data_IF_631899111859
#
_entry.id   IF_631899111859
#
_cell.length_a   1.000
_cell.length_b   1.000
_cell.length_c   1.000
_cell.angle_alpha   90.00
_cell.angle_beta   90.00
_cell.angle_gamma   90.00
#
_symmetry.space_group_name_H-M   'P 1'
#
loop_
_entity.id
_entity.type
_entity.pdbx_description
1 polymer ?
#
# COMPACT_ATOMS: atom_id res chain seq x y z
N UNK A 1 -3.89 16.46 3.68
CA UNK A 1 -2.86 17.24 3.10
C UNK A 1 -4.29 17.50 2.03
N UNK A 2 -4.25 19.06 2.34
CA UNK A 2 -5.51 19.65 1.55
C UNK A 2 -5.15 19.94 0.66
N UNK A 3 -5.29 19.83 -0.81
CA UNK A 3 -4.97 20.78 -1.57
C UNK A 3 -7.01 21.04 -2.49
N UNK A 4 -6.98 22.67 -2.52
CA UNK A 4 -7.84 23.02 -3.33
C UNK A 4 -7.54 23.19 -4.47
N UNK A 5 -7.75 22.46 -5.81
CA UNK A 5 -7.75 21.99 -6.87
C UNK A 5 -8.86 22.59 -7.98
N UNK A 6 -8.23 23.84 -8.28
CA UNK A 6 -9.57 24.15 -9.04
C UNK A 6 -8.81 24.37 -10.68
N UNK A 7 -9.49 23.61 -11.69
CA UNK A 7 -9.10 23.62 -12.75
C UNK A 7 -10.17 23.50 -13.92
N UNK A 8 -10.01 24.17 -15.12
CA UNK A 8 -11.12 24.34 -16.11
C UNK A 8 -11.76 23.21 -16.87
N UNK A 9 -12.82 23.40 -17.08
CA UNK A 9 -13.33 21.67 -17.43
C UNK A 9 -13.32 21.63 -18.68
N UNK A 10 -13.67 22.30 -19.55
CA UNK A 10 -13.75 23.08 -21.09
C UNK A 10 -11.86 22.28 -21.74
N UNK A 11 -12.46 21.64 -23.32
CA UNK A 11 -11.34 21.32 -23.51
C UNK A 11 -10.82 22.46 -24.90
N UNK A 12 -9.68 22.59 -24.92
CA UNK A 12 -9.21 23.87 -26.30
C UNK A 12 -9.27 25.68 -24.95
N UNK A 13 -9.87 25.27 -23.84
CA UNK A 13 -9.79 26.72 -23.27
C UNK A 13 -8.99 26.92 -22.01
N UNK A 14 -7.67 27.94 -22.20
CA UNK A 14 -6.45 28.64 -21.48
C UNK A 14 -7.06 29.38 -20.50
N UNK A 15 -8.19 29.86 -20.12
CA UNK A 15 -8.66 30.56 -19.30
C UNK A 15 -8.01 30.18 -18.03
N UNK A 16 -7.40 31.36 -16.96
CA UNK A 16 -6.78 30.95 -15.46
C UNK A 16 -8.06 32.05 -14.79
N UNK A 17 -7.58 31.16 -13.23
CA UNK A 17 -8.37 31.16 -12.10
C UNK A 17 -7.01 32.07 -11.72
N UNK A 18 -7.29 33.71 -11.07
CA UNK A 18 -6.48 33.97 -10.04
C UNK A 18 -7.18 34.66 -8.55
N UNK A 19 -6.56 33.80 -7.91
CA UNK A 19 -7.07 34.12 -6.48
C UNK A 19 -5.68 35.26 -5.71
N UNK A 20 -6.34 36.31 -5.36
CA UNK A 20 -5.83 37.75 -5.08
C UNK A 20 -6.07 37.42 -3.73
N UNK A 21 -4.48 37.92 -3.06
CA UNK A 21 -5.58 38.71 -1.15
C UNK A 21 -4.81 37.61 -0.17
N UNK A 22 -3.88 36.55 -0.83
CA UNK A 22 -3.58 35.08 0.10
C UNK A 22 -1.98 35.88 1.06
N UNK A 23 -2.39 35.71 1.90
CA UNK A 23 -1.08 36.75 2.87
C UNK A 23 0.11 35.57 2.36
N UNK A 24 1.38 37.07 2.60
CA UNK A 24 2.67 36.03 1.55
C UNK A 24 3.94 35.47 2.20
N UNK A 25 2.94 35.08 3.51
CA UNK A 25 3.90 34.46 4.42
C UNK A 25 3.51 33.12 4.03
N UNK A 26 3.21 32.48 3.81
CA UNK A 26 2.94 31.29 3.50
C UNK A 26 3.16 30.48 1.56
N UNK A 27 4.01 31.37 1.14
CA UNK A 27 3.88 31.40 -0.51
C UNK A 27 4.64 30.36 -0.67
N UNK A 28 5.40 29.52 0.05
CA UNK A 28 6.12 28.21 -0.07
C UNK A 28 5.68 27.05 0.10
N UNK A 29 4.68 27.27 0.37
CA UNK A 29 3.68 25.44 0.46
C UNK A 29 2.86 25.29 -0.84
N UNK A 30 2.25 26.64 -1.70
CA UNK A 30 1.31 26.15 -2.63
C UNK A 30 1.67 26.42 -4.12
N UNK A 31 3.26 26.47 -4.14
CA UNK A 31 3.83 26.60 -5.22
C UNK A 31 2.80 26.94 -6.77
N UNK A 32 2.20 28.03 -6.68
CA UNK A 32 1.74 28.54 -7.31
C UNK A 32 2.87 29.45 -8.79
N UNK A 33 3.34 29.10 -9.53
CA UNK A 33 4.56 30.03 -10.08
C UNK A 33 3.69 31.28 -10.93
N UNK A 34 4.09 32.04 -10.64
CA UNK A 34 3.93 33.62 -11.24
C UNK A 34 3.24 33.64 -12.37
N UNK A 35 2.10 34.54 -12.31
CA UNK A 35 1.36 34.67 -13.91
C UNK A 35 -0.26 34.94 -14.05
N UNK A 36 -0.43 36.04 -14.44
CA UNK A 36 -2.03 36.81 -13.89
C UNK A 36 -2.56 36.67 -15.70
N UNK A 37 -3.56 36.11 -15.50
CA UNK A 37 -4.25 35.94 -16.94
C UNK A 37 -6.13 36.02 -16.40
N UNK A 38 -6.78 37.30 -16.87
CA UNK A 38 -7.60 37.67 -17.26
C UNK A 38 -9.42 36.78 -17.77
N UNK A 39 -10.44 36.34 -17.30
CA UNK A 39 -11.84 36.11 -18.07
C UNK A 39 -12.75 36.89 -18.25
N UNK A 40 -13.09 36.68 -19.48
CA UNK A 40 -14.18 37.67 -19.76
C UNK A 40 -16.22 37.11 -19.41
N UNK A 41 -17.24 37.81 -19.82
CA UNK A 41 -18.45 37.85 -19.97
C UNK A 41 -19.22 37.12 -21.15
N UNK A 42 -18.28 36.50 -21.40
CA UNK A 42 -19.07 35.50 -23.01
C UNK A 42 -19.09 34.46 -22.75
N UNK A 43 -17.91 33.62 -22.14
CA UNK A 43 -17.63 32.26 -21.86
C UNK A 43 -17.87 31.31 -20.44
N UNK A 44 -19.15 31.67 -19.67
CA UNK A 44 -19.40 31.17 -18.42
C UNK A 44 -20.75 29.98 -18.35
N UNK A 45 -20.27 29.00 -18.43
CA UNK A 45 -20.88 27.55 -17.94
C UNK A 45 -20.47 26.22 -17.80
N UNK A 46 -19.03 26.66 -16.65
CA UNK A 46 -17.66 25.66 -16.85
C UNK A 46 -18.41 25.89 -15.07
N UNK A 47 -18.85 24.35 -14.55
CA UNK A 47 -19.08 23.87 -13.31
C UNK A 47 -17.63 23.92 -12.54
N UNK A 48 -17.55 24.56 -11.37
CA UNK A 48 -16.29 24.51 -10.36
C UNK A 48 -16.66 23.62 -9.30
N UNK A 49 -15.84 22.28 -9.32
CA UNK A 49 -15.70 21.92 -8.04
C UNK A 49 -14.81 21.89 -7.09
N UNK A 50 -15.42 21.93 -5.74
CA UNK A 50 -14.77 21.97 -4.65
C UNK A 50 -14.57 20.23 -3.84
N UNK A 51 -13.04 19.69 -3.67
CA UNK A 51 -12.74 18.57 -3.34
C UNK A 51 -12.09 18.84 -1.85
N UNK A 52 -12.24 18.41 -0.85
CA UNK A 52 -11.95 18.03 0.84
C UNK A 52 -11.51 16.70 1.55
N UNK A 53 -10.96 16.36 1.97
CA UNK A 53 -11.13 14.94 2.39
C UNK A 53 -11.67 15.46 4.23
N UNK A 54 -11.41 16.64 4.62
CA UNK A 54 -12.21 17.09 5.73
C UNK A 54 -13.24 18.42 5.87
N UNK A 55 -13.46 18.49 6.89
CA UNK A 55 -14.49 19.80 6.98
C UNK A 55 -13.83 21.01 6.92
N UNK A 56 -14.14 21.88 5.73
CA UNK A 56 -13.41 22.95 5.67
C UNK A 56 -14.43 24.03 5.85
N UNK A 57 -14.18 25.50 6.50
CA UNK A 57 -14.88 26.34 6.74
C UNK A 57 -14.31 27.49 5.98
N UNK A 58 -14.99 27.91 4.95
CA UNK A 58 -14.58 29.32 4.13
C UNK A 58 -15.26 30.49 4.78
N UNK A 59 -14.90 31.38 5.59
CA UNK A 59 -15.17 32.61 5.91
C UNK A 59 -14.72 33.34 5.20
N UNK A 60 -16.00 33.93 4.50
CA UNK A 60 -16.00 35.10 3.78
C UNK A 60 -16.63 36.70 4.30
N UNK A 61 -16.63 37.32 3.69
CA UNK A 61 -17.15 39.20 4.41
C UNK A 61 -18.78 38.67 4.31
N UNK A 62 -18.98 39.82 5.27
CA UNK A 62 -20.73 40.19 5.37
C UNK A 62 -21.22 40.72 3.68
N UNK A 63 -20.13 41.10 3.00
CA UNK A 63 -20.89 41.65 1.48
C UNK A 63 -19.90 40.99 0.20
N UNK A 64 -19.34 39.60 0.77
CA UNK A 64 -18.66 38.79 -0.34
C UNK A 64 -19.58 38.36 -1.03
N UNK A 65 -19.29 38.39 -2.53
CA UNK A 65 -20.11 37.54 -3.60
C UNK A 65 -19.39 36.84 -4.19
N UNK A 66 -18.06 36.35 -3.57
CA UNK A 66 -17.57 35.28 -4.13
C UNK A 66 -17.78 33.72 -3.93
N UNK A 67 -18.95 33.18 -3.46
CA UNK A 67 -19.65 32.08 -3.73
C UNK A 67 -20.62 32.04 -5.14
N UNK A 68 -21.28 33.16 -5.25
CA UNK A 68 -22.17 33.53 -6.53
C UNK A 68 -21.50 33.73 -7.29
N UNK A 69 -20.04 34.15 -7.48
CA UNK A 69 -19.17 34.52 -8.23
C UNK A 69 -18.20 33.12 -9.14
N UNK A 70 -18.27 31.94 -8.23
CA UNK A 70 -17.97 31.06 -8.30
C UNK A 70 -19.09 29.49 -8.63
N UNK A 71 -20.13 30.63 -9.20
CA UNK A 71 -21.29 29.39 -9.27
C UNK A 71 -21.76 28.66 -8.80
N UNK A 72 -21.61 29.10 -7.38
CA UNK A 72 -22.19 27.79 -6.49
C UNK A 72 -23.78 28.41 -5.25
N UNK A 73 -24.47 29.23 -6.57
CA UNK A 73 -25.49 29.69 -6.34
C UNK A 73 -26.90 28.42 -6.72
N UNK A 74 -27.01 27.42 -6.12
CA UNK A 74 -28.13 26.39 -6.74
C UNK A 74 -28.08 25.41 -5.88
N UNK A 75 -28.90 25.81 -4.77
CA UNK A 75 -29.51 24.61 -3.87
C UNK A 75 -29.05 23.35 -3.26
N UNK A 76 -27.88 23.33 -2.94
CA UNK A 76 -26.65 22.40 -2.86
C UNK A 76 -26.17 22.56 -0.92
N UNK A 77 -26.42 23.57 -0.68
CA UNK A 77 -26.02 24.05 0.67
C UNK A 77 -26.83 24.61 1.22
N UNK A 78 -26.91 23.59 2.64
CA UNK A 78 -27.93 23.84 3.90
C UNK A 78 -27.07 25.28 4.91
N UNK A 79 -27.67 26.71 5.10
CA UNK A 79 -27.23 27.08 6.18
C UNK A 79 -26.74 28.31 4.96
N UNK A 80 -27.15 28.82 4.43
CA UNK A 80 -26.71 30.57 3.18
C UNK A 80 -27.82 31.18 4.15
N UNK A 81 -28.40 31.57 5.36
CA UNK A 81 -29.09 32.89 5.95
C UNK A 81 -28.53 34.25 5.47
N UNK A 82 -28.82 34.34 4.27
CA UNK A 82 -28.18 35.43 3.32
C UNK A 82 -27.55 36.75 4.15
N UNK A 83 -26.34 36.61 4.10
CA UNK A 83 -25.04 38.01 4.49
C UNK A 83 -24.41 37.25 5.97
N UNK A 84 -24.49 36.27 6.36
CA UNK A 84 -23.57 35.67 7.27
C UNK A 84 -22.46 35.14 7.01
N UNK A 85 -21.77 34.95 5.75
CA UNK A 85 -20.63 34.40 5.36
C UNK A 85 -20.13 33.45 5.36
N UNK A 86 -20.99 32.80 6.28
CA UNK A 86 -20.85 31.37 6.63
C UNK A 86 -21.20 30.27 5.78
N UNK A 87 -20.85 29.39 5.18
CA UNK A 87 -21.40 27.83 4.58
C UNK A 87 -21.05 26.89 5.05
N UNK A 88 -21.40 25.92 5.85
CA UNK A 88 -21.21 24.39 6.15
C UNK A 88 -20.79 23.35 5.61
N UNK A 89 -19.95 23.50 4.54
CA UNK A 89 -20.27 21.49 4.01
C UNK A 89 -20.12 20.72 4.65
N UNK A 90 -21.71 20.30 4.51
CA UNK A 90 -21.53 18.89 5.76
C UNK A 90 -21.87 17.78 4.93
N UNK A 91 -20.99 17.00 5.14
CA UNK A 91 -20.67 15.67 4.81
C UNK A 91 -21.66 14.85 4.12
N UNK A 92 -23.08 15.03 5.07
CA UNK A 92 -24.08 14.34 5.22
C UNK A 92 -25.40 14.62 4.69
N UNK A 93 -25.26 14.31 3.05
CA UNK A 93 -26.36 14.68 2.50
C UNK A 93 -26.82 13.01 1.68
N UNK A 94 -27.45 12.82 1.89
CA UNK A 94 -27.81 11.30 1.46
C UNK A 94 -28.12 11.22 -0.07
N UNK A 95 -27.68 11.94 -0.55
CA UNK A 95 -27.84 11.99 -2.33
C UNK A 95 -27.25 12.74 -3.23
N UNK A 96 -25.60 13.17 -2.48
CA UNK A 96 -24.83 13.59 -3.65
C UNK A 96 -23.01 14.54 -2.92
N UNK A 97 -22.52 13.28 -2.62
CA UNK A 97 -20.69 13.73 -2.62
C UNK A 97 -20.56 12.37 -3.16
N UNK A 98 -20.27 12.11 -4.02
CA UNK A 98 -19.84 11.12 -5.19
C UNK A 98 -18.18 11.16 -4.00
N UNK A 99 -17.82 10.01 -3.59
CA UNK A 99 -16.41 9.75 -2.98
C UNK A 99 -15.47 10.40 -4.27
N UNK A 100 -14.78 11.27 -4.17
CA UNK A 100 -13.44 11.21 -5.19
C UNK A 100 -12.96 10.16 -5.30
N UNK A 101 -12.19 10.23 -7.11
CA UNK A 101 -11.84 9.05 -7.19
C UNK A 101 -9.97 8.90 -6.70
N UNK A 102 -9.82 9.90 -6.31
CA UNK A 102 -8.67 10.05 -5.44
C UNK A 102 -8.33 9.17 -4.12
N UNK A 103 -9.50 9.25 -3.24
CA UNK A 103 -10.03 9.05 -1.97
C UNK A 103 -9.95 7.24 -2.25
N UNK A 104 -10.24 6.40 -3.14
CA UNK A 104 -10.22 4.93 -3.64
C UNK A 104 -8.87 4.35 -3.92
N UNK A 105 -8.29 3.24 -3.61
CA UNK A 105 -7.68 2.44 -4.07
C UNK A 105 -6.99 2.69 -5.08
N UNK A 106 -5.64 3.18 -5.86
CA UNK A 106 -5.36 3.19 -6.58
C UNK A 106 -5.36 4.32 -7.25
N UNK A 107 -6.44 5.43 -6.76
CA UNK A 107 -6.86 6.74 -7.16
C UNK A 107 -5.22 7.29 -7.95
N UNK A 108 -4.57 7.16 -7.13
CA UNK A 108 -3.08 7.90 -7.22
C UNK A 108 -2.64 7.65 -8.88
N UNK A 109 -3.09 6.27 -9.09
CA UNK A 109 -2.76 5.36 -10.82
C UNK A 109 -3.97 6.12 -11.81
N UNK A 110 -4.96 6.94 -11.57
CA UNK A 110 -5.53 6.85 -12.61
C UNK A 110 -5.68 7.83 -13.17
N UNK A 111 -5.29 7.78 -14.58
CA UNK A 111 -4.97 8.76 -15.98
C UNK A 111 -5.77 9.80 -16.11
N UNK A 112 -6.20 10.72 -15.47
CA UNK A 112 -7.29 11.84 -15.49
C UNK A 112 -7.13 12.74 -16.91
N UNK A 113 -5.66 12.56 -17.87
CA UNK A 113 -5.52 13.86 -18.45
C UNK A 113 -4.93 12.72 -19.59
N UNK A 114 -5.91 12.35 -20.87
CA UNK A 114 -6.07 11.45 -22.07
C UNK A 114 -6.50 10.41 -21.72
N UNK A 115 -7.16 9.49 -20.41
CA UNK A 115 -7.23 8.35 -20.42
C UNK A 115 -8.76 8.07 -20.77
N UNK A 116 -8.94 6.40 -21.33
CA UNK A 116 -9.90 6.09 -22.06
C UNK A 116 -10.43 4.49 -21.70
N UNK A 117 -11.49 4.08 -21.58
CA UNK A 117 -12.28 3.16 -21.22
C UNK A 117 -12.68 2.29 -22.45
N UNK A 118 -12.06 1.42 -23.21
CA UNK A 118 -13.32 0.82 -24.34
C UNK A 118 -14.18 -0.37 -23.63
N UNK A 119 -15.51 -0.32 -24.11
CA UNK A 119 -16.65 -0.76 -24.04
C UNK A 119 -17.08 -1.34 -25.48
N UNK A 120 -17.18 -2.61 -25.24
CA UNK A 120 -17.81 -3.77 -26.32
C UNK A 120 -19.14 -3.97 -26.13
N UNK A 121 -20.47 -3.85 -26.47
CA UNK A 121 -21.54 -4.34 -26.61
C UNK A 121 -22.16 -5.63 -27.70
N UNK A 122 -23.11 -6.55 -26.65
CA UNK A 122 -23.01 -7.57 -27.28
C UNK A 122 -24.48 -7.52 -27.45
N UNK A 123 -25.13 -8.38 -28.39
CA UNK A 123 -26.84 -8.88 -28.57
C UNK A 123 -26.69 -10.30 -27.70
N UNK A 124 -27.93 -10.51 -27.84
CA UNK A 124 -28.21 -11.81 -27.14
C UNK A 124 -27.51 -13.16 -28.03
N UNK A 125 -27.11 -12.82 -29.19
CA UNK A 125 -26.51 -13.75 -30.64
C UNK A 125 -25.12 -13.46 -30.19
N UNK A 126 -24.67 -13.15 -29.06
CA UNK A 126 -22.95 -13.33 -28.63
C UNK A 126 -22.12 -12.09 -29.72
N UNK A 127 -22.98 -11.72 -30.59
CA UNK A 127 -22.02 -10.74 -31.82
C UNK A 127 -22.29 -9.39 -31.27
N UNK A 128 -20.95 -8.44 -31.47
CA UNK A 128 -21.05 -7.56 -31.70
C UNK A 128 -21.60 -6.43 -32.11
N UNK A 129 -22.67 -5.53 -31.69
CA UNK A 129 -23.82 -4.69 -31.85
C UNK A 129 -22.82 -3.80 -33.02
N UNK A 130 -21.75 -3.62 -32.32
CA UNK A 130 -20.86 -2.04 -33.07
C UNK A 130 -19.94 -2.78 -33.90
N UNK A 131 -19.36 -2.32 -35.05
CA UNK A 131 -18.60 -2.52 -36.04
C UNK A 131 -17.16 -2.35 -34.66
N UNK A 132 -16.88 -1.44 -34.14
CA UNK A 132 -15.46 -0.53 -33.19
C UNK A 132 -16.24 -0.47 -31.77
N UNK A 133 -15.52 -0.52 -30.87
CA UNK A 133 -15.62 0.03 -29.09
C UNK A 133 -16.42 1.21 -29.19
N UNK A 134 -17.33 0.66 -28.43
CA UNK A 134 -17.66 2.56 -27.47
C UNK A 134 -16.14 3.06 -26.61
N UNK A 135 -15.52 3.99 -27.33
CA UNK A 135 -14.64 4.59 -26.55
C UNK A 135 -15.16 5.60 -25.58
N UNK A 136 -14.95 5.54 -24.02
CA UNK A 136 -15.99 6.32 -23.18
C UNK A 136 -13.86 7.19 -22.79
N UNK A 137 -14.18 8.74 -22.72
CA UNK A 137 -13.00 9.63 -22.60
C UNK A 137 -13.52 9.68 -21.35
N UNK A 138 -12.21 9.31 -20.15
CA UNK A 138 -12.17 9.80 -18.73
C UNK A 138 -11.12 10.82 -18.82
N UNK A 139 -11.33 11.84 -19.37
CA UNK A 139 -10.54 13.13 -18.89
C UNK A 139 -11.40 13.52 -18.43
N UNK A 140 -10.43 14.31 -17.03
CA UNK A 140 -11.43 15.17 -16.16
C UNK A 140 -12.49 14.42 -15.39
N UNK A 141 -12.17 13.46 -15.44
CA UNK A 141 -12.98 12.44 -14.50
C UNK A 141 -12.66 12.57 -12.70
N UNK A 142 -13.43 13.07 -11.81
CA UNK A 142 -12.98 13.20 -10.46
C UNK A 142 -13.55 12.44 -9.46
N UNK A 143 -15.21 12.06 -9.81
CA UNK A 143 -15.54 11.33 -9.26
C UNK A 143 -16.27 10.21 -10.12
N UNK A 144 -16.80 8.87 -8.94
CA UNK A 144 -17.12 7.98 -9.57
C UNK A 144 -18.83 8.40 -10.47
N UNK A 145 -19.14 9.10 -10.36
CA UNK A 145 -20.60 9.77 -10.68
C UNK A 145 -20.17 10.31 -12.20
N UNK A 146 -18.99 10.86 -12.25
CA UNK A 146 -18.45 11.46 -13.82
C UNK A 146 -18.01 10.19 -14.35
N UNK A 147 -17.84 9.54 -13.92
CA UNK A 147 -17.56 8.09 -14.62
C UNK A 147 -18.59 7.74 -15.09
N UNK A 148 -19.86 7.17 -14.18
CA UNK A 148 -21.26 7.10 -14.51
C UNK A 148 -21.60 7.75 -15.53
N UNK A 149 -21.46 9.09 -15.40
CA UNK A 149 -22.22 10.20 -16.44
C UNK A 149 -20.90 10.00 -17.95
N UNK A 150 -20.16 10.06 -17.97
CA UNK A 150 -19.44 9.72 -19.39
C UNK A 150 -19.79 8.40 -19.92
N UNK A 151 -19.70 7.13 -19.33
CA UNK A 151 -20.21 5.84 -20.03
C UNK A 151 -21.62 6.35 -20.58
N UNK A 152 -22.73 6.82 -19.50
CA UNK A 152 -24.33 6.73 -19.90
C UNK A 152 -23.84 7.72 -21.35
N UNK A 153 -23.05 9.14 -21.21
CA UNK A 153 -23.27 9.61 -22.67
C UNK A 153 -22.39 9.11 -23.80
N UNK A 154 -21.85 8.10 -23.72
CA UNK A 154 -20.63 7.85 -24.88
C UNK A 154 -21.85 6.50 -25.50
N UNK A 155 -22.12 5.51 -24.36
CA UNK A 155 -23.08 4.41 -24.68
C UNK A 155 -24.56 5.64 -25.60
N UNK A 156 -25.16 6.43 -25.20
CA UNK A 156 -26.19 6.94 -25.33
C UNK A 156 -25.78 7.14 -26.65
N UNK A 157 -24.51 8.34 -27.15
CA UNK A 157 -23.95 8.75 -28.70
C UNK A 157 -23.79 7.96 -29.17
N UNK A 158 -22.97 6.69 -28.77
CA UNK A 158 -22.96 5.93 -29.77
C UNK A 158 -24.44 4.62 -30.76
N UNK A 159 -25.51 5.03 -29.52
CA UNK A 159 -26.41 4.14 -29.79
C UNK A 159 -27.70 4.95 -30.52
N UNK A 160 -27.22 6.12 -30.60
CA UNK A 160 -28.38 6.79 -31.61
C UNK A 160 -29.37 7.66 -30.39
N UNK A 161 -29.08 7.14 -28.98
CA UNK A 161 -30.13 7.81 -27.75
C UNK A 161 -30.44 6.40 -26.98
N UNK A 162 -30.11 5.28 -27.29
CA UNK A 162 -30.66 4.23 -26.88
C UNK A 162 -29.70 3.93 -25.37
N UNK A 163 -30.80 3.54 -24.29
CA UNK A 163 -29.84 3.12 -23.42
C UNK A 163 -29.51 1.60 -23.04
N UNK A 164 -28.69 0.87 -24.06
CA UNK A 164 -28.25 0.07 -23.98
C UNK A 164 -27.19 -0.45 -22.59
N UNK A 165 -27.06 0.05 -22.51
CA UNK A 165 -26.09 0.11 -20.91
C UNK A 165 -26.05 1.43 -20.26
N UNK A 166 -26.37 0.87 -19.03
CA UNK A 166 -26.52 2.33 -17.39
C UNK A 166 -25.93 2.22 -17.00
N UNK A 167 -24.76 3.01 -16.82
CA UNK A 167 -23.59 3.27 -15.44
C UNK A 167 -24.43 4.10 -14.28
N UNK A 168 -24.28 3.65 -13.22
CA UNK A 168 -25.23 4.61 -11.99
C UNK A 168 -23.60 4.21 -10.48
N UNK A 169 -24.23 4.96 -9.75
CA UNK A 169 -23.49 4.96 -8.18
C UNK A 169 -24.58 4.50 -7.18
N UNK A 170 -23.92 3.48 -6.29
CA UNK A 170 -24.89 3.15 -5.38
C UNK A 170 -23.62 2.86 -4.30
N UNK A 171 -23.68 4.10 -3.21
CA UNK A 171 -22.90 4.27 -2.50
C UNK A 171 -21.61 4.64 -3.20
N UNK A 172 -20.63 4.26 -2.57
CA UNK A 172 -18.76 4.15 -3.36
C UNK A 172 -18.53 3.14 -4.42
N UNK A 173 -19.61 2.27 -4.64
CA UNK A 173 -19.80 1.42 -6.00
C UNK A 173 -19.91 2.16 -7.27
N UNK A 174 -19.51 1.51 -8.54
CA UNK A 174 -19.67 1.83 -9.75
C UNK A 174 -20.86 0.69 -9.83
N UNK A 175 -22.34 0.50 -10.45
CA UNK A 175 -22.51 -0.13 -11.07
C UNK A 175 -22.80 -0.38 -12.63
N UNK A 176 -22.53 -0.94 -13.42
CA UNK A 176 -22.73 -0.90 -15.17
C UNK A 176 -23.65 -2.26 -15.32
N UNK A 177 -25.05 -1.68 -15.20
CA UNK A 177 -26.10 -3.14 -15.80
C UNK A 177 -26.48 -2.94 -17.00
N UNK A 178 -26.31 -3.83 -18.41
CA UNK A 178 -26.51 -3.81 -19.31
C UNK A 178 -28.25 -3.71 -19.48
N UNK A 179 -28.83 -3.13 -20.83
CA UNK A 179 -29.82 -3.75 -20.98
C UNK A 179 -30.76 -4.99 -21.20
N UNK A 180 -31.82 -5.08 -21.16
CA UNK A 180 -32.27 -6.62 -21.28
C UNK A 180 -31.88 -7.40 -22.92
N UNK A 181 -31.48 -8.67 -22.26
CA UNK A 181 -30.85 -9.56 -23.80
C UNK A 181 -29.63 -8.29 -24.08
N UNK A 182 -28.74 -7.64 -23.36
CA UNK A 182 -27.04 -7.30 -24.38
C UNK A 182 -26.60 -7.90 -23.00
N UNK A 183 -25.49 -7.89 -23.76
CA UNK A 183 -24.03 -8.20 -22.99
C UNK A 183 -22.91 -6.96 -22.71
N UNK A 184 -21.68 -7.31 -22.12
CA UNK A 184 -20.67 -6.05 -22.61
C UNK A 184 -19.41 -6.85 -22.18
N UNK A 185 -18.27 -6.29 -22.73
CA UNK A 185 -17.27 -6.67 -22.05
C UNK A 185 -16.02 -5.13 -21.82
N UNK A 186 -15.30 -5.05 -21.17
CA UNK A 186 -14.33 -4.04 -21.29
C UNK A 186 -13.03 -4.43 -22.06
N UNK A 187 -12.52 -3.57 -22.71
CA UNK A 187 -11.21 -3.60 -23.13
C UNK A 187 -10.59 -2.08 -23.05
N UNK A 188 -9.00 -2.23 -23.14
CA UNK A 188 -8.34 -0.93 -23.66
C UNK A 188 -8.37 0.05 -22.07
N UNK A 189 -8.29 -0.11 -20.97
CA UNK A 189 -8.37 0.99 -19.85
C UNK A 189 -7.13 1.12 -20.20
N UNK A 190 -7.20 2.56 -20.61
CA UNK A 190 -5.99 3.92 -20.32
C UNK A 190 -6.18 4.38 -19.27
N UNK A 191 -7.25 4.43 -18.85
CA UNK A 191 -7.05 5.04 -17.54
C UNK A 191 -7.09 4.66 -15.99
N UNK A 192 -7.24 3.82 -16.25
CA UNK A 192 -6.56 2.76 -15.07
C UNK A 192 -7.96 2.70 -13.71
N UNK A 193 -9.02 2.94 -14.62
CA UNK A 193 -10.09 3.06 -13.91
C UNK A 193 -10.95 1.88 -13.45
N UNK A 194 -10.77 0.80 -13.74
CA UNK A 194 -11.47 -0.69 -13.75
C UNK A 194 -11.08 -1.19 -12.53
N UNK A 195 -9.37 -1.01 -12.45
CA UNK A 195 -8.33 -1.12 -11.18
C UNK A 195 -9.03 -0.12 -10.21
N UNK A 196 -9.16 0.99 -9.90
CA UNK A 196 -9.39 1.92 -9.39
C UNK A 196 -10.68 2.25 -8.86
N UNK A 197 -12.07 1.75 -9.39
CA UNK A 197 -13.21 1.03 -9.20
C UNK A 197 -13.36 0.11 -8.74
N UNK A 198 -12.22 -1.07 -8.90
CA UNK A 198 -12.60 -2.38 -8.29
C UNK A 198 -13.75 -3.03 -9.02
N UNK A 199 -13.60 -2.70 -10.63
CA UNK A 199 -14.28 -3.37 -11.27
C UNK A 199 -13.81 -4.72 -12.42
N UNK A 200 -14.06 -5.69 -12.23
CA UNK A 200 -13.27 -7.09 -13.07
C UNK A 200 -12.07 -6.70 -12.69
N UNK A 201 -11.50 -7.17 -11.33
CA UNK A 201 -10.31 -7.21 -10.47
C UNK A 201 -10.52 -8.82 -9.91
N UNK A 202 -8.84 -9.24 -10.45
CA UNK A 202 -8.55 -10.32 -9.64
C UNK A 202 -8.14 -10.71 -7.99
N UNK A 203 -7.87 -9.43 -8.33
CA UNK A 203 -7.13 -9.01 -6.59
C UNK A 203 -7.84 -8.28 -6.27
N UNK A 204 -7.92 -8.04 -4.67
CA UNK A 204 -8.32 -6.82 -3.73
C UNK A 204 -7.46 -6.54 -3.24
N UNK A 205 -7.40 -5.39 -2.65
CA UNK A 205 -6.64 -5.09 -1.42
C UNK A 205 -5.94 -3.92 -1.87
N UNK A 206 -5.07 -2.75 -1.52
CA UNK A 206 -4.51 -2.31 -1.65
C UNK A 206 -2.71 -1.80 -0.95
N UNK A 207 -2.64 -2.68 0.08
CA UNK A 207 -1.03 -3.54 0.64
C UNK A 207 -1.24 -4.26 0.88
N UNK A 208 -0.01 -5.24 2.27
CA UNK A 208 0.33 -6.34 2.12
C UNK A 208 -0.71 -6.73 2.78
N UNK A 209 -1.41 -6.28 3.98
CA UNK A 209 -2.28 -6.95 5.08
C UNK A 209 -3.84 -6.99 4.28
N UNK A 210 -3.85 -5.94 3.35
CA UNK A 210 -4.99 -6.25 2.45
C UNK A 210 -5.51 -6.82 1.42
N UNK A 211 -4.27 -7.35 0.85
CA UNK A 211 -4.07 -8.32 -0.57
C UNK A 211 -4.74 -9.76 0.02
N UNK A 212 -5.85 -9.51 -1.14
CA UNK A 212 -6.48 -10.87 -1.34
C UNK A 212 -7.53 -11.24 -2.47
N UNK A 213 -7.44 -12.33 -2.92
CA UNK A 213 -8.17 -12.72 -4.22
C UNK A 213 -9.78 -12.12 -3.90
N UNK A 214 -10.68 -11.61 -4.97
CA UNK A 214 -11.43 -11.16 -4.92
C UNK A 214 -12.69 -12.15 -4.60
N UNK A 215 -13.08 -11.98 -3.58
CA UNK A 215 -14.14 -12.96 -3.42
C UNK A 215 -15.35 -13.99 -3.92
N UNK A 216 -15.98 -12.69 -4.89
CA UNK A 216 -16.90 -12.93 -5.73
C UNK A 216 -15.96 -14.26 -6.90
N UNK A 217 -14.71 -14.13 -7.28
CA UNK A 217 -13.93 -15.31 -7.78
C UNK A 217 -13.45 -16.36 -7.17
N UNK A 218 -13.14 -16.21 -6.08
CA UNK A 218 -12.97 -17.32 -4.81
C UNK A 218 -14.05 -18.78 -4.34
N UNK A 219 -15.35 -17.75 -4.81
CA UNK A 219 -16.56 -18.48 -4.80
C UNK A 219 -16.89 -19.47 -6.15
N UNK A 220 -16.84 -18.51 -6.81
CA UNK A 220 -16.83 -19.04 -8.16
C UNK A 220 -15.77 -18.74 -9.59
N UNK A 221 -15.53 -19.70 -9.36
CA UNK A 221 -14.24 -19.58 -10.72
C UNK A 221 -14.34 -19.57 -12.06
N UNK A 222 -15.84 -19.56 -12.43
CA UNK A 222 -16.27 -19.50 -13.80
C UNK A 222 -16.41 -18.13 -14.15
N UNK A 223 -16.41 -17.24 -12.72
CA UNK A 223 -16.15 -15.53 -13.34
C UNK A 223 -15.19 -15.36 -13.93
N UNK A 224 -13.85 -15.89 -13.59
CA UNK A 224 -12.56 -15.53 -13.74
C UNK A 224 -12.42 -15.18 -15.83
N UNK A 225 -11.85 -13.81 -15.60
CA UNK A 225 -11.73 -13.44 -16.97
C UNK A 225 -10.80 -14.06 -17.76
N UNK A 226 -10.38 -15.23 -18.56
CA UNK A 226 -9.54 -16.17 -18.38
C UNK A 226 -8.60 -15.37 -20.13
N UNK A 227 -9.56 -15.05 -21.20
CA UNK A 227 -9.59 -14.71 -22.02
C UNK A 227 -9.64 -12.73 -22.72
N UNK A 228 -9.10 -12.63 -23.81
CA UNK A 228 -9.34 -10.55 -23.47
C UNK A 228 -10.31 -10.89 -24.73
N UNK A 229 -10.71 -9.68 -25.03
CA UNK A 229 -11.54 -9.21 -26.47
C UNK A 229 -10.51 -9.18 -27.48
N UNK A 230 -10.89 -9.51 -28.66
CA UNK A 230 -10.21 -9.55 -30.08
C UNK A 230 -10.54 -8.08 -30.30
N UNK A 231 -9.78 -7.83 -31.44
CA UNK A 231 -9.63 -6.33 -31.96
C UNK A 231 -10.75 -6.46 -32.75
N UNK A 232 -11.43 -7.14 -33.44
CA UNK A 232 -13.05 -6.89 -33.57
C UNK A 232 -14.22 -7.10 -32.41
N UNK A 233 -13.72 -7.08 -31.14
CA UNK A 233 -15.23 -7.72 -30.26
C UNK A 233 -15.03 -8.82 -30.09
N UNK A 234 -14.02 -9.83 -31.03
CA UNK A 234 -14.08 -11.58 -30.78
C UNK A 234 -14.29 -11.94 -30.01
N UNK A 235 -14.66 -13.13 -28.77
CA UNK A 235 -14.52 -13.33 -28.05
C UNK A 235 -13.92 -14.76 -28.15
N UNK A 236 -13.33 -15.13 -27.89
CA UNK A 236 -12.67 -16.63 -28.32
C UNK A 236 -12.93 -17.71 -27.32
N UNK A 237 -13.61 -18.78 -27.59
CA UNK A 237 -13.88 -20.05 -26.70
C UNK A 237 -12.26 -20.73 -26.39
N UNK A 238 -11.50 -20.45 -25.06
CA UNK A 238 -10.78 -21.03 -25.13
C UNK A 238 -9.53 -20.37 -24.81
N UNK A 239 -9.79 -19.15 -25.14
CA UNK A 239 -8.55 -18.10 -25.05
C UNK A 239 -8.32 -18.02 -23.12
N UNK A 240 -6.98 -18.12 -22.95
CA UNK A 240 -6.02 -18.11 -21.73
C UNK A 240 -5.16 -16.62 -21.47
N UNK A 241 -5.36 -15.84 -22.32
CA UNK A 241 -4.54 -14.46 -22.48
C UNK A 241 -4.40 -14.06 -21.50
N UNK A 242 -5.29 -13.71 -20.69
CA UNK A 242 -5.49 -13.34 -19.55
C UNK A 242 -4.49 -13.83 -18.89
N UNK A 243 -4.84 -15.11 -18.26
CA UNK A 243 -4.81 -16.36 -16.98
C UNK A 243 -3.14 -16.52 -17.70
N UNK A 244 -2.72 -16.64 -18.22
CA UNK A 244 -0.84 -16.34 -18.87
C UNK A 244 -0.32 -14.99 -18.38
N UNK A 245 -0.81 -13.40 -18.50
CA UNK A 245 -1.08 -12.95 -18.25
C UNK A 245 -0.56 -12.64 -16.87
N UNK A 246 -1.52 -12.97 -16.26
CA UNK A 246 -1.59 -13.12 -14.38
C UNK A 246 -0.14 -14.21 -14.12
N UNK A 247 -0.30 -14.93 -14.71
CA UNK A 247 1.07 -16.24 -14.45
C UNK A 247 2.25 -15.21 -14.73
N UNK A 248 2.24 -14.75 -15.54
CA UNK A 248 3.71 -13.97 -16.43
C UNK A 248 4.18 -12.55 -15.06
N UNK A 249 3.12 -12.33 -14.18
CA UNK A 249 3.46 -11.41 -13.81
C UNK A 249 4.65 -11.56 -12.28
N UNK A 250 4.39 -13.09 -12.03
CA UNK A 250 5.89 -13.49 -11.53
C UNK A 250 7.40 -12.77 -11.95
N UNK A 251 7.70 -13.13 -13.29
CA UNK A 251 8.65 -13.16 -14.27
C UNK A 251 8.98 -11.74 -14.49
N UNK A 252 8.25 -10.69 -14.42
CA UNK A 252 7.78 -9.10 -14.83
C UNK A 252 8.83 -8.05 -14.23
N UNK A 253 10.07 -7.84 -14.54
CA UNK A 253 10.82 -6.98 -13.88
C UNK A 253 10.96 -5.88 -13.34
N UNK A 254 9.76 -4.75 -13.57
CA UNK A 254 9.47 -3.60 -13.13
C UNK A 254 8.88 -3.33 -11.59
N UNK A 255 9.12 -4.04 -10.87
CA UNK A 255 8.33 -4.29 -9.48
C UNK A 255 9.36 -3.64 -8.35
N UNK A 256 8.86 -2.15 -8.23
CA UNK A 256 9.39 -1.73 -7.48
C UNK A 256 9.29 -2.53 -5.82
N UNK A 257 10.46 -2.61 -5.29
CA UNK A 257 10.40 -2.82 -3.75
C UNK A 257 10.83 -1.94 -2.85
N UNK A 258 10.41 -2.30 -1.32
CA UNK A 258 10.11 -1.44 -0.30
C UNK A 258 11.95 -0.53 -0.06
N UNK A 259 12.89 -1.37 -0.15
CA UNK A 259 14.30 -1.41 -0.18
C UNK A 259 14.63 -0.36 -1.50
N UNK A 260 13.72 -0.16 -2.85
CA UNK A 260 14.29 0.74 -3.87
C UNK A 260 15.06 -0.43 -4.97
N UNK A 261 14.97 -2.05 -4.62
CA UNK A 261 15.28 -2.93 -6.33
C UNK A 261 14.20 -2.48 -7.04
N UNK A 262 14.29 -2.51 -8.14
CA UNK A 262 13.63 -2.88 -8.86
C UNK A 262 13.92 -4.50 -9.78
N UNK A 263 13.10 -5.06 -9.54
CA UNK A 263 13.13 -6.62 -10.21
C UNK A 263 11.83 -7.70 -10.13
N UNK A 264 11.92 -8.54 -10.54
CA UNK A 264 10.72 -9.31 -10.63
C UNK A 264 10.23 -9.92 -9.22
N UNK A 265 9.16 -10.35 -9.11
CA UNK A 265 8.96 -11.03 -7.78
C UNK A 265 9.62 -12.51 -7.58
N UNK A 266 9.99 -13.20 -8.65
CA UNK A 266 10.38 -14.31 -8.32
C UNK A 266 12.47 -13.94 -8.22
N UNK A 267 12.59 -12.91 -8.75
CA UNK A 267 13.78 -12.65 -8.66
C UNK A 267 14.14 -12.06 -7.08
N UNK A 268 13.60 -11.12 -6.71
CA UNK A 268 13.29 -10.79 -5.28
C UNK A 268 13.01 -11.62 -4.36
N UNK A 269 12.23 -12.68 -4.51
CA UNK A 269 12.34 -13.80 -3.34
C UNK A 269 13.40 -14.62 -3.72
N UNK A 270 14.02 -15.94 -4.64
CA UNK A 270 15.12 -15.93 -4.83
C UNK A 270 16.48 -15.00 -4.06
N UNK A 271 16.44 -13.93 -4.50
CA UNK A 271 17.52 -13.06 -3.64
C UNK A 271 17.16 -12.83 -2.04
N UNK A 272 16.08 -12.82 -1.33
CA UNK A 272 15.87 -12.81 -0.53
C UNK A 272 16.57 -14.07 0.26
N UNK A 273 15.66 -15.48 -0.04
CA UNK A 273 16.12 -16.34 0.24
C UNK A 273 17.59 -16.98 0.03
N UNK A 274 18.16 -16.46 -0.71
CA UNK A 274 19.59 -16.61 -0.81
C UNK A 274 20.72 -15.24 0.30
N UNK A 275 20.13 -14.34 0.45
CA UNK A 275 20.41 -13.46 1.47
C UNK A 275 20.42 -14.18 3.19
N UNK A 276 19.10 -14.96 3.64
CA UNK A 276 18.96 -15.21 4.58
C UNK A 276 19.71 -16.55 4.90
N UNK A 277 19.87 -17.61 3.69
CA UNK A 277 20.70 -18.61 3.91
C UNK A 277 22.34 -18.72 4.11
N UNK A 278 22.60 -17.68 3.50
CA UNK A 278 24.41 -17.15 3.74
C UNK A 278 24.04 -16.34 4.93
N UNK A 279 23.47 -15.62 5.73
CA UNK A 279 23.28 -15.15 6.72
C UNK A 279 23.36 -16.11 7.73
N UNK A 280 22.33 -17.33 7.80
CA UNK A 280 22.11 -18.53 8.24
C UNK A 280 23.91 -19.48 8.46
N UNK A 281 24.27 -19.32 7.15
CA UNK A 281 25.82 -19.81 7.79
C UNK A 281 26.75 -19.28 7.64
N UNK A 282 26.57 -17.84 8.05
CA UNK A 282 27.61 -17.15 8.50
C UNK A 282 27.47 -17.29 10.03
N UNK A 283 26.27 -17.50 10.60
CA UNK A 283 26.07 -17.28 11.96
C UNK A 283 26.41 -18.46 12.72
N UNK A 284 26.13 -19.95 11.46
CA UNK A 284 26.55 -20.74 12.16
C UNK A 284 27.80 -21.11 12.37
N UNK A 285 28.77 -20.67 11.41
CA UNK A 285 30.33 -20.90 11.60
C UNK A 285 30.49 -19.73 12.70
N UNK A 286 29.57 -18.50 12.69
CA UNK A 286 30.52 -17.26 14.16
C UNK A 286 29.95 -18.27 15.73
N UNK A 287 28.59 -19.30 15.92
CA UNK A 287 28.83 -20.09 16.65
C UNK A 287 29.81 -20.97 16.93
N UNK A 288 30.14 -21.64 16.16
CA UNK A 288 31.19 -23.00 16.17
C UNK A 288 32.49 -22.24 16.61
N UNK A 289 32.84 -21.07 16.34
CA UNK A 289 33.92 -20.48 16.38
C UNK A 289 33.88 -20.06 18.15
N UNK A 290 32.82 -19.15 18.18
CA UNK A 290 32.69 -18.91 19.77
C UNK A 290 32.58 -20.15 21.02
N UNK A 291 31.73 -21.06 20.18
CA UNK A 291 31.93 -21.99 21.06
C UNK A 291 33.45 -22.51 21.15
N UNK A 292 34.28 -23.59 20.10
CA UNK A 292 35.14 -23.34 20.29
C UNK A 292 36.20 -22.69 21.13
N UNK A 293 36.37 -21.18 20.98
CA UNK A 293 36.81 -20.38 21.82
C UNK A 293 36.91 -20.71 23.37
N UNK A 294 35.19 -20.57 23.21
CA UNK A 294 35.03 -20.69 24.68
C UNK A 294 35.26 -22.17 25.73
N UNK A 295 35.21 -23.11 24.87
CA UNK A 295 36.14 -24.51 25.06
C UNK A 295 37.57 -24.21 25.42
N UNK A 296 38.29 -23.28 24.41
CA UNK A 296 39.72 -22.99 24.67
C UNK A 296 40.01 -22.34 26.08
N UNK A 297 39.01 -21.85 26.02
CA UNK A 297 39.13 -20.28 27.41
C UNK A 297 38.64 -21.38 28.44
N UNK A 298 38.18 -22.02 28.86
CA UNK A 298 37.56 -23.30 29.84
C UNK A 298 39.01 -23.91 30.11
N UNK A 299 39.40 -24.58 29.00
CA UNK A 299 40.92 -25.22 29.37
C UNK A 299 42.13 -24.73 29.56
N UNK A 300 42.16 -23.63 29.56
CA UNK A 300 43.43 -22.86 29.73
C UNK A 300 42.69 -22.28 31.21
N UNK A 301 41.64 -21.95 31.71
CA UNK A 301 41.28 -21.52 32.86
C UNK A 301 41.85 -23.18 33.99
N UNK A 302 41.05 -24.15 33.69
CA UNK A 302 41.05 -24.99 34.00
C UNK A 302 42.55 -25.56 34.29
N UNK A 303 43.27 -25.40 33.32
CA UNK A 303 44.83 -25.73 33.31
C UNK A 303 45.37 -24.96 34.55
N UNK A 304 45.54 -23.72 34.49
CA UNK A 304 45.85 -22.55 35.96
C UNK A 304 45.07 -22.90 37.21
N UNK A 305 43.80 -22.61 37.22
CA UNK A 305 43.43 -22.82 38.68
C UNK A 305 42.79 -24.00 38.73
N UNK A 306 42.54 -25.24 37.67
CA UNK A 306 42.42 -26.66 38.23
C UNK A 306 42.98 -27.08 39.26
N UNK A 307 42.64 -27.94 40.08
CA UNK A 307 43.38 -28.57 41.42
C UNK A 307 43.53 -30.42 40.56
N UNK A 308 44.62 -30.68 40.24
CA UNK A 308 44.75 -31.85 40.11
C UNK A 308 44.25 -32.75 41.78
N UNK A 309 43.41 -33.87 41.51
CA UNK A 309 43.19 -34.53 42.76
C UNK A 309 44.25 -35.70 43.02
N UNK A 310 44.83 -35.73 41.97
CA UNK A 310 46.49 -36.57 41.86
C UNK A 310 47.54 -35.74 43.05
N UNK A 311 47.58 -34.82 42.79
CA UNK A 311 48.18 -33.80 43.14
C UNK A 311 48.20 -33.45 44.37
N UNK A 312 46.70 -33.21 45.00
CA UNK A 312 46.17 -33.41 45.83
C UNK A 312 46.42 -34.27 46.70
N UNK A 313 45.81 -35.28 46.44
CA UNK A 313 46.22 -36.50 46.73
C UNK A 313 47.46 -37.30 47.55
N UNK A 314 48.65 -37.14 46.53
CA UNK A 314 50.22 -37.03 47.25
C UNK A 314 50.47 -36.25 47.99
N UNK A 315 49.81 -34.77 47.92
CA UNK A 315 50.47 -33.80 48.93
C UNK A 315 49.37 -34.56 50.46
N UNK A 316 48.37 -34.67 50.26
CA UNK A 316 47.47 -35.21 51.57
C UNK A 316 48.42 -37.00 52.16
N UNK A 317 48.72 -37.28 51.49
CA UNK A 317 49.75 -38.54 51.86
C UNK A 317 51.21 -38.05 52.12
N UNK A 318 51.50 -37.25 51.54
CA UNK A 318 52.57 -36.96 51.85
C UNK A 318 52.17 -35.87 53.46
N UNK A 319 51.63 -35.51 53.59
CA UNK A 319 51.36 -34.80 54.81
C UNK A 319 50.59 -36.00 56.08
N UNK A 320 50.00 -36.71 55.82
CA UNK A 320 49.53 -37.89 57.08
C UNK A 320 50.80 -38.32 57.17
N UNK A 321 51.74 -39.11 56.07
CA UNK A 321 53.06 -39.28 56.66
C UNK A 321 54.41 -38.94 57.38
N UNK A 322 53.98 -37.06 57.32
CA UNK A 322 55.02 -36.43 57.78
C UNK A 322 54.39 -36.30 59.22
N UNK A 323 53.35 -36.16 59.49
CA UNK A 323 52.61 -36.41 60.78
C UNK A 323 52.62 -37.45 61.37
N UNK A 324 52.17 -38.26 60.76
CA UNK A 324 52.75 -39.82 61.47
C UNK A 324 54.38 -39.55 61.83
N UNK A 325 54.95 -38.86 61.40
CA UNK A 325 56.26 -39.16 61.46
C UNK A 325 56.76 -38.31 62.61
N UNK A 326 55.96 -37.26 62.82
CA UNK A 326 56.23 -36.01 63.76
C UNK A 326 55.47 -36.60 65.60
N UNK A 327 54.16 -37.08 64.98
CA UNK A 327 53.82 -38.07 66.56
C UNK A 327 54.64 -39.23 66.71
N UNK A 328 55.51 -39.94 66.38
CA UNK A 328 56.38 -40.71 66.55
C UNK A 328 57.68 -40.12 67.17
N UNK A 329 57.73 -39.06 66.59
CA UNK A 329 59.22 -37.85 67.40
C UNK A 329 58.70 -37.34 68.26
N UNK A 330 57.08 -37.07 68.81
CA UNK A 330 57.02 -36.95 70.12
C UNK A 330 56.86 -37.85 70.78
N UNK A 331 56.02 -38.77 70.17
CA UNK A 331 56.28 -39.97 71.31
C UNK A 331 57.78 -40.83 71.92
N UNK A 332 58.55 -40.56 71.00
CA UNK A 332 60.07 -41.21 71.16
C UNK A 332 60.73 -40.51 72.55
N UNK A 333 60.51 -38.57 71.80
CA UNK A 333 60.48 -37.92 72.87
C UNK A 333 59.87 -37.62 74.73
N UNK A 334 58.63 -38.41 74.33
CA UNK A 334 57.81 -38.33 75.18
C UNK A 334 58.47 -39.87 76.73
N UNK A 335 59.13 -40.66 75.89
CA UNK A 335 60.04 -42.04 76.07
C UNK A 335 61.10 -41.38 76.76
N UNK A 336 62.10 -40.57 76.18
CA UNK A 336 63.22 -40.37 76.30
C UNK A 336 63.04 -39.15 77.60
N UNK A 337 62.08 -38.17 77.98
CA UNK A 337 62.25 -37.79 79.02
C UNK A 337 61.55 -38.27 80.26
N UNK A 338 60.53 -39.67 79.56
CA UNK A 338 60.16 -40.59 81.00
C UNK A 338 61.28 -41.39 81.67
N UNK A 339 61.89 -41.71 80.82
CA UNK A 339 63.44 -42.46 80.81
C UNK A 339 64.81 -41.85 81.97
N UNK A 340 64.85 -40.15 81.39
CA UNK A 340 65.06 -39.23 82.34
C UNK A 340 64.64 -39.20 83.73
N UNK A 341 63.33 -38.79 83.72
CA UNK A 341 62.45 -38.45 85.32
C UNK A 341 62.42 -39.74 85.73
N UNK A 342 62.55 -40.87 85.59
CA UNK A 342 62.49 -42.40 86.23
C UNK A 342 64.03 -42.80 86.73
N UNK A 343 65.18 -42.09 85.93
CA UNK A 343 66.68 -42.46 86.22
C UNK A 343 66.62 -41.33 87.25
N UNK A 344 66.10 -40.33 87.30
CA UNK A 344 66.79 -39.26 88.30
C UNK A 344 65.68 -39.39 89.87
N UNK A 345 65.04 -40.58 89.85
CA UNK A 345 64.58 -40.80 90.70
C UNK A 345 64.79 -42.04 91.67
N UNK A 346 65.77 -41.99 91.68
CA UNK A 346 66.75 -43.04 92.39
C UNK A 346 67.87 -42.62 93.08
#
# INVERSE_FOLDING_TARGET
>A
MDAIVMRNTNAGDQSAITIAGIDTAEDAKLALANGIAVADLTHNTGQTTLVAGEQFSVSAGPTDTFLTQLGMGGGLYSGDTANDGNFTYSYDNPGGVSAALLGFPYGQDLATDNGSLDIWLYGENGAPLLPEPVTVPLDRVYTLQDVASAINVAITNASGGQAWLTAAVNGNKLRITPATGLQFAFANDTANILQTAGLNTFFTGHNVATLAVNDTLAQDASKVTAGRVGTQGEIFAGDNTNALGLAGLQFKEEVKFANGDTTSLDGYYNSLVGKVGSRVQSLNRDVELNTLLSKQLNDMRDSISGVSLDEEMANLIKYQQAYTAAAKLIATSDQMLNTLINSLQR
#
